data_IF_833875066702
#
_entry.id   IF_833875066702
#
_cell.length_a   1.000
_cell.length_b   1.000
_cell.length_c   1.000
_cell.angle_alpha   90.00
_cell.angle_beta   90.00
_cell.angle_gamma   90.00
#
_symmetry.space_group_name_H-M   'P 1'
#
loop_
_entity.id
_entity.type
_entity.pdbx_description
1 polymer ?
#
# COMPACT_ATOMS: atom_id res chain seq x y z
N UNK A 1 -19.96 -2.80 6.27
CA UNK A 1 -18.72 -4.29 6.04
C UNK A 1 -17.95 -3.99 6.75
N UNK A 2 -17.53 -5.14 7.38
CA UNK A 2 -16.92 -5.48 9.00
C UNK A 2 -15.44 -6.27 8.07
N UNK A 3 -14.65 -6.58 8.42
CA UNK A 3 -13.78 -7.59 8.33
C UNK A 3 -13.43 -7.93 9.95
N UNK A 4 -14.23 -8.98 9.55
CA UNK A 4 -13.84 -10.19 10.72
C UNK A 4 -12.18 -10.80 11.00
N UNK A 5 -11.20 -11.14 12.40
CA UNK A 5 -10.06 -11.40 12.76
C UNK A 5 -10.30 -12.71 13.07
N UNK A 6 -9.50 -13.57 12.79
CA UNK A 6 -9.40 -14.51 13.27
C UNK A 6 -8.59 -14.61 15.17
N UNK A 7 -9.65 -15.56 16.16
CA UNK A 7 -8.46 -14.76 17.47
C UNK A 7 -7.11 -15.16 17.74
N UNK A 8 -6.09 -14.72 18.32
CA UNK A 8 -4.88 -14.52 18.07
C UNK A 8 -4.13 -13.88 16.85
N UNK A 9 -5.04 -13.26 15.61
CA UNK A 9 -3.83 -12.49 14.98
C UNK A 9 -3.33 -11.07 15.09
N UNK A 10 -1.84 -11.00 14.87
CA UNK A 10 -1.39 -10.02 15.50
C UNK A 10 -1.18 -9.06 14.24
N UNK A 11 -0.63 -7.66 14.09
CA UNK A 11 0.01 -6.65 13.24
C UNK A 11 0.99 -6.97 12.73
N UNK A 12 0.84 -7.54 11.54
CA UNK A 12 2.23 -7.20 10.39
C UNK A 12 2.13 -6.22 10.38
N UNK A 13 4.06 -5.92 10.34
CA UNK A 13 4.41 -4.85 10.05
C UNK A 13 5.39 -4.48 9.38
N UNK A 14 5.98 -5.37 7.98
CA UNK A 14 6.52 -5.58 7.62
C UNK A 14 7.90 -4.21 6.48
N UNK A 15 9.28 -4.20 6.70
CA UNK A 15 9.89 -3.08 6.32
C UNK A 15 9.17 -3.17 4.28
N UNK A 16 9.15 -2.08 3.77
CA UNK A 16 9.20 -2.04 2.26
C UNK A 16 10.15 -2.30 1.32
N UNK A 17 10.11 -3.41 0.32
CA UNK A 17 10.86 -3.76 -0.89
C UNK A 17 11.43 -3.12 -1.24
N UNK A 18 13.03 -3.15 -1.26
CA UNK A 18 14.08 -1.99 -2.39
C UNK A 18 13.02 -2.30 -3.94
N UNK A 19 12.57 -0.41 -3.98
CA UNK A 19 12.37 -0.35 -4.99
C UNK A 19 13.03 0.76 -5.88
N UNK A 20 13.31 0.36 -6.91
CA UNK A 20 14.14 1.61 -8.14
C UNK A 20 13.74 2.81 -7.68
N UNK A 21 14.84 3.78 -7.93
CA UNK A 21 14.22 5.36 -8.30
C UNK A 21 13.16 5.42 -8.46
N UNK A 22 12.59 5.52 -10.23
CA UNK A 22 11.93 5.11 -11.30
C UNK A 22 10.59 4.76 -10.69
N UNK A 23 10.83 3.15 -10.21
CA UNK A 23 9.60 2.69 -9.07
C UNK A 23 9.08 3.58 -8.12
N UNK A 24 10.00 4.14 -7.14
CA UNK A 24 9.51 4.79 -6.40
C UNK A 24 8.65 5.72 -6.21
N UNK A 25 8.73 6.40 -7.88
CA UNK A 25 8.49 8.09 -7.81
C UNK A 25 6.89 7.64 -8.53
N UNK A 26 6.79 6.42 -9.56
CA UNK A 26 5.68 6.46 -10.29
C UNK A 26 4.65 5.66 -9.16
N UNK A 27 5.26 4.98 -8.05
CA UNK A 27 4.81 4.46 -6.99
C UNK A 27 3.65 6.04 -5.81
N UNK A 28 4.46 6.61 -5.63
CA UNK A 28 4.23 7.70 -4.83
C UNK A 28 3.18 8.84 -5.72
N UNK A 29 3.63 8.93 -7.27
CA UNK A 29 2.28 9.44 -8.38
C UNK A 29 0.80 8.80 -8.41
N UNK A 30 0.93 7.31 -8.25
CA UNK A 30 -0.05 6.72 -8.02
C UNK A 30 -0.66 6.35 -6.55
N UNK A 31 -0.18 6.81 -5.77
CA UNK A 31 -0.85 6.97 -4.67
C UNK A 31 -1.33 8.15 -4.20
N UNK A 32 -0.78 9.67 -4.36
CA UNK A 32 -1.66 10.52 -4.56
C UNK A 32 -2.82 10.78 -5.62
N UNK A 33 -2.54 9.71 -6.72
CA UNK A 33 -3.56 9.95 -7.44
C UNK A 33 -5.24 9.01 -6.66
N UNK A 34 -4.45 8.13 -6.04
CA UNK A 34 -6.14 7.17 -5.08
C UNK A 34 -6.38 8.22 -4.29
N UNK A 35 -5.22 8.94 -3.98
CA UNK A 35 -5.68 9.93 -2.57
C UNK A 35 -6.89 11.01 -2.57
N UNK A 36 -6.31 11.67 -3.83
CA UNK A 36 -7.02 12.57 -4.53
C UNK A 36 -8.22 12.10 -4.72
N UNK A 37 -8.41 11.48 -5.07
CA UNK A 37 -10.09 10.69 -5.64
C UNK A 37 -10.68 10.22 -4.46
N UNK A 38 -9.89 10.21 -3.03
CA UNK A 38 -11.05 9.66 -1.97
C UNK A 38 -11.07 8.17 -1.62
N UNK A 39 -10.15 7.66 -2.73
CA UNK A 39 -9.61 6.17 -2.48
C UNK A 39 -9.40 5.37 -1.23
N UNK A 40 -7.80 6.50 -0.58
CA UNK A 40 -7.28 5.98 0.29
C UNK A 40 -6.83 7.77 1.36
N UNK A 41 -6.91 7.22 2.54
CA UNK A 41 -6.44 8.05 3.18
C UNK A 41 -5.40 7.85 4.17
N UNK A 42 -4.63 8.58 4.44
CA UNK A 42 -3.11 8.87 5.55
C UNK A 42 -3.78 7.84 6.92
N UNK A 43 -3.25 6.59 7.26
CA UNK A 43 -3.72 5.67 8.56
C UNK A 43 -2.67 6.06 10.00
N UNK A 44 -2.62 5.51 10.47
CA UNK A 44 -2.03 5.27 12.08
C UNK A 44 -1.85 3.97 12.43
N UNK A 45 -2.52 2.95 11.40
CA UNK A 45 -2.98 1.71 12.19
C UNK A 45 -1.83 0.79 12.21
N UNK A 46 -1.48 -0.06 13.08
CA UNK A 46 -0.97 -1.25 13.38
C UNK A 46 -0.52 -1.62 12.46
N UNK A 47 -1.18 -1.76 11.66
CA UNK A 47 -1.50 -3.31 10.87
C UNK A 47 -1.28 -2.68 9.77
N UNK A 48 -0.06 -3.41 8.52
CA UNK A 48 0.70 -2.91 7.56
C UNK A 48 0.82 -4.48 6.55
N UNK A 49 0.57 -3.51 5.25
CA UNK A 49 0.40 -4.86 3.91
C UNK A 49 1.66 -4.29 3.31
N UNK A 50 2.52 -5.20 2.83
CA UNK A 50 3.26 -4.81 1.83
C UNK A 50 2.88 -4.40 0.37
N UNK A 51 3.18 -3.59 -0.24
CA UNK A 51 3.30 -3.06 -1.51
C UNK A 51 4.24 -3.65 -2.73
N UNK A 52 3.54 -4.47 -3.39
CA UNK A 52 4.57 -3.94 -4.77
C UNK A 52 4.37 -3.43 -6.08
N UNK A 53 4.91 -2.78 -6.59
CA UNK A 53 4.63 -2.55 -8.17
C UNK A 53 4.83 -3.26 -9.23
N UNK A 54 4.03 -3.55 -10.29
CA UNK A 54 3.75 -4.17 -10.99
C UNK A 54 3.66 -3.25 -12.32
N UNK A 55 4.53 -3.47 -13.56
CA UNK A 55 4.47 -2.64 -14.77
C UNK A 55 3.32 -3.59 -15.43
N UNK A 56 2.13 -3.24 -15.82
CA UNK A 56 1.29 -3.41 -16.75
C UNK A 56 1.50 -3.33 -17.94
N UNK A 57 1.28 -4.48 -19.21
CA UNK A 57 1.74 -4.69 -20.60
C UNK A 57 1.77 -3.54 -21.64
N UNK A 58 0.86 -2.50 -21.02
CA UNK A 58 0.04 -1.66 -21.66
C UNK A 58 0.90 0.06 -21.29
N UNK A 59 2.03 -0.13 -20.38
CA UNK A 59 2.65 0.77 -19.52
C UNK A 59 3.71 1.07 -20.30
#
# INVERSE_FOLDING_TARGET
FQIDLIPGAEPVAQAPYRLALSEMKESSDQLKELSDKGFIIPSSSPWGALVLFVMKKDG
#
